data_IF_552037295621
#
_entry.id   IF_552037295621
#
_cell.length_a   1.000
_cell.length_b   1.000
_cell.length_c   1.000
_cell.angle_alpha   90.00
_cell.angle_beta   90.00
_cell.angle_gamma   90.00
#
_symmetry.space_group_name_H-M   'P 1'
#
loop_
_entity.id
_entity.type
_entity.pdbx_description
1 polymer ?
#
# COMPACT_ATOMS: atom_id res chain seq x y z
N UNK A 1 23.03 27.75 -28.12
CA UNK A 1 23.06 27.06 -28.19
C UNK A 1 23.19 26.46 -27.47
N UNK A 2 23.38 26.40 -27.27
CA UNK A 2 23.20 25.89 -26.54
C UNK A 2 22.57 25.67 -25.45
N UNK A 3 22.07 25.40 -26.49
CA UNK A 3 22.43 25.26 -24.81
C UNK A 3 22.83 24.14 -24.12
N UNK A 4 23.88 23.86 -23.76
CA UNK A 4 24.53 22.86 -23.55
C UNK A 4 23.85 22.53 -22.29
N UNK A 5 22.96 23.84 -21.46
CA UNK A 5 22.98 23.23 -19.86
C UNK A 5 21.50 23.13 -20.53
N UNK A 6 21.03 21.97 -19.52
CA UNK A 6 19.17 21.73 -19.38
C UNK A 6 18.75 23.25 -18.18
N UNK A 7 17.91 23.53 -17.96
CA UNK A 7 16.90 24.41 -17.11
C UNK A 7 17.62 23.75 -15.90
N UNK A 8 17.99 25.20 -15.22
CA UNK A 8 18.08 24.42 -13.87
C UNK A 8 16.94 23.96 -12.82
N UNK A 9 15.61 24.55 -13.63
CA UNK A 9 14.33 23.28 -12.78
C UNK A 9 13.60 22.99 -14.03
N UNK A 10 12.74 21.50 -13.57
CA UNK A 10 11.91 20.99 -14.32
C UNK A 10 10.92 21.57 -14.18
N UNK A 11 10.02 21.54 -14.67
CA UNK A 11 8.38 21.52 -14.18
C UNK A 11 8.21 20.50 -13.47
N UNK A 12 8.59 19.31 -13.45
CA UNK A 12 8.91 17.98 -12.80
C UNK A 12 9.12 18.48 -10.88
N UNK A 13 10.25 19.44 -10.95
CA UNK A 13 10.69 19.35 -9.47
C UNK A 13 9.65 20.06 -8.20
N UNK A 14 8.77 20.71 -9.27
CA UNK A 14 7.62 21.31 -8.21
C UNK A 14 6.74 20.64 -7.52
N UNK A 15 7.03 18.93 -8.36
CA UNK A 15 6.08 17.90 -7.38
C UNK A 15 7.05 17.62 -5.98
N UNK A 16 6.27 17.77 -5.00
CA UNK A 16 6.71 17.74 -3.24
C UNK A 16 5.75 16.68 -2.29
N UNK A 17 4.80 16.22 -3.03
CA UNK A 17 4.62 14.93 -2.50
C UNK A 17 3.69 13.92 -3.54
N UNK A 18 3.81 12.54 -3.13
CA UNK A 18 3.24 11.36 -3.44
C UNK A 18 1.51 11.90 -3.04
N UNK A 19 0.52 12.10 -3.60
CA UNK A 19 -0.81 13.12 -2.97
C UNK A 19 -1.10 11.22 -3.08
N UNK A 20 -2.03 10.35 -3.68
CA UNK A 20 -2.32 9.70 -3.54
C UNK A 20 -1.55 8.37 -4.15
N UNK A 21 -1.51 7.09 -3.41
CA UNK A 21 -1.44 5.81 -4.32
C UNK A 21 -3.13 5.10 -4.70
N UNK A 22 -3.12 4.35 -6.04
CA UNK A 22 -4.13 3.81 -6.42
C UNK A 22 -3.90 2.32 -6.64
N UNK A 23 -4.30 1.12 -6.36
CA UNK A 23 -4.32 -0.13 -6.53
C UNK A 23 -5.55 -0.30 -7.23
N UNK A 24 -4.91 -0.77 -8.27
CA UNK A 24 -6.32 -1.35 -9.42
C UNK A 24 -6.57 -2.93 -8.94
N UNK A 25 -7.59 -2.90 -8.43
CA UNK A 25 -8.37 -4.36 -7.94
C UNK A 25 -8.84 -5.25 -8.69
N UNK A 26 -8.58 -6.70 -8.46
CA UNK A 26 -8.97 -7.74 -9.03
C UNK A 26 -10.47 -8.10 -8.48
N UNK A 27 -10.58 -8.02 -7.02
CA UNK A 27 -11.89 -8.18 -6.19
C UNK A 27 -12.04 -7.09 -5.39
N UNK A 28 -13.06 -6.43 -5.69
CA UNK A 28 -13.22 -4.82 -5.16
C UNK A 28 -13.66 -5.23 -3.46
N UNK A 29 -14.50 -6.33 -3.83
CA UNK A 29 -15.19 -6.93 -2.00
C UNK A 29 -14.43 -7.75 -1.39
N UNK A 30 -13.69 -8.24 -1.99
CA UNK A 30 -12.32 -9.00 -1.16
C UNK A 30 -11.11 -8.10 -0.32
N UNK A 31 -10.80 -6.88 -1.29
CA UNK A 31 -9.95 -5.84 -1.17
C UNK A 31 -10.44 -5.18 0.43
N UNK A 32 -11.99 -4.91 0.18
CA UNK A 32 -12.15 -4.16 0.75
C UNK A 32 -12.59 -4.56 2.38
N UNK A 33 -13.00 -5.82 2.30
CA UNK A 33 -13.17 -6.94 3.65
C UNK A 33 -11.67 -6.90 4.25
N UNK A 34 -10.34 -6.71 3.39
CA UNK A 34 -9.75 -6.69 3.71
C UNK A 34 -9.06 -5.50 4.25
N UNK A 35 -9.16 -4.25 3.51
CA UNK A 35 -8.11 -2.64 4.00
C UNK A 35 -9.37 -2.61 5.41
N UNK A 36 -10.69 -2.84 5.27
CA UNK A 36 -11.32 -2.03 6.24
C UNK A 36 -11.89 -2.96 7.06
N UNK A 37 -11.70 -4.57 7.05
CA UNK A 37 -12.11 -5.59 7.82
C UNK A 37 -10.81 -6.04 9.32
N UNK A 38 -9.90 -6.14 8.38
CA UNK A 38 -8.85 -6.73 8.86
C UNK A 38 -7.77 -5.79 8.80
N UNK A 39 -7.23 -4.78 8.19
CA UNK A 39 -6.37 -3.43 8.56
C UNK A 39 -6.74 -2.19 9.61
N UNK A 40 -8.67 -2.17 9.42
CA UNK A 40 -9.19 -1.19 9.99
C UNK A 40 -9.33 -0.11 9.41
N UNK A 41 -8.87 0.29 8.18
CA UNK A 41 -8.40 1.31 7.41
C UNK A 41 -10.13 1.99 7.65
N UNK A 42 -10.32 3.40 7.79
CA UNK A 42 -11.14 4.40 7.60
C UNK A 42 -11.37 4.73 5.98
N UNK A 43 -12.85 4.49 5.48
CA UNK A 43 -13.42 4.90 4.45
C UNK A 43 -13.19 6.78 4.40
N UNK A 44 -12.54 6.90 3.87
CA UNK A 44 -12.98 8.77 4.03
C UNK A 44 -13.84 9.47 2.40
N UNK A 45 -13.69 8.61 1.36
CA UNK A 45 -14.60 9.00 0.05
C UNK A 45 -14.98 7.72 -0.75
N UNK A 46 -15.95 7.35 -1.04
CA UNK A 46 -16.53 6.33 -1.91
C UNK A 46 -17.16 7.09 -3.37
N UNK A 47 -16.24 7.68 -4.20
CA UNK A 47 -16.91 8.09 -5.38
C UNK A 47 -17.65 7.22 -5.74
N UNK A 48 -17.95 6.07 -5.95
CA UNK A 48 -18.98 4.77 -6.91
C UNK A 48 -18.23 3.71 -5.87
N UNK A 49 -19.07 2.69 -6.67
CA UNK A 49 -18.44 1.61 -6.22
C UNK A 49 -17.22 0.79 -7.02
N UNK A 50 -16.50 1.68 -8.01
CA UNK A 50 -15.59 1.11 -8.50
C UNK A 50 -14.51 2.41 -8.25
N UNK A 51 -14.34 3.12 -6.79
CA UNK A 51 -13.08 3.86 -6.39
C UNK A 51 -13.93 4.51 -5.04
N UNK A 52 -12.74 3.59 -3.96
CA UNK A 52 -12.99 4.06 -2.21
C UNK A 52 -11.44 4.54 -2.07
N UNK A 53 -11.67 5.31 -0.91
CA UNK A 53 -10.38 6.39 -0.53
C UNK A 53 -10.39 5.70 0.92
N UNK A 54 -9.18 5.11 1.52
CA UNK A 54 -9.23 5.61 2.76
C UNK A 54 -7.66 6.79 3.24
N UNK A 55 -7.90 7.25 4.63
CA UNK A 55 -6.91 8.12 4.70
C UNK A 55 -6.38 7.26 5.99
N UNK A 56 -4.59 7.34 5.83
CA UNK A 56 -3.81 6.63 6.50
C UNK A 56 -3.08 7.84 6.90
N UNK A 57 -2.84 8.28 8.03
CA UNK A 57 -2.20 9.20 8.74
C UNK A 57 -2.14 10.21 7.50
N UNK A 58 -1.09 11.26 6.77
CA UNK A 58 -1.34 11.84 6.23
C UNK A 58 -1.01 11.39 4.28
N UNK A 59 -1.44 10.26 4.30
CA UNK A 59 -1.81 9.54 2.62
C UNK A 59 -2.74 9.00 2.99
N UNK A 60 -3.66 9.25 1.33
CA UNK A 60 -4.66 8.46 0.80
C UNK A 60 -3.91 7.22 -0.10
N UNK A 61 -4.65 6.56 0.49
CA UNK A 61 -4.49 4.95 -0.53
C UNK A 61 -6.17 4.92 -1.17
N UNK A 62 -6.25 4.45 -2.40
CA UNK A 62 -7.18 4.41 -3.52
C UNK A 62 -7.44 3.14 -3.66
N UNK A 63 -8.44 2.40 -3.81
CA UNK A 63 -9.17 1.31 -4.47
C UNK A 63 -10.01 1.25 -5.75
N UNK A 64 -9.43 1.08 -6.96
CA UNK A 64 -10.38 1.12 -7.97
C UNK A 64 -10.05 0.36 -8.86
N UNK A 65 -11.33 -0.14 -9.78
CA UNK A 65 -11.51 -1.32 -10.61
C UNK A 65 -10.92 -0.34 -11.87
N UNK A 66 -10.10 -1.22 -12.64
CA UNK A 66 -9.61 -0.89 -13.73
C UNK A 66 -10.78 -0.14 -14.96
N UNK A 67 -10.41 0.95 -15.32
CA UNK A 67 -11.51 1.66 -16.05
C UNK A 67 -10.81 2.39 -17.01
N UNK A 68 -11.11 3.96 -17.28
CA UNK A 68 -11.10 5.06 -18.38
C UNK A 68 -9.50 5.02 -18.80
N UNK A 69 -8.90 5.11 -17.25
CA UNK A 69 -7.60 5.32 -17.96
C UNK A 69 -6.34 3.51 -17.48
N UNK A 70 -6.92 3.16 -16.52
CA UNK A 70 -6.21 1.83 -16.63
C UNK A 70 -6.69 0.82 -17.31
N UNK A 71 -6.78 0.17 -18.28
CA UNK A 71 -7.45 -1.04 -19.07
C UNK A 71 -6.76 -1.93 -18.99
N UNK A 72 -5.45 -2.21 -18.85
CA UNK A 72 -4.69 -3.46 -18.66
C UNK A 72 -4.90 -4.91 -18.54
N UNK A 73 -4.89 -5.81 -18.91
CA UNK A 73 -4.94 -7.22 -17.38
C UNK A 73 -4.62 -7.52 -16.12
N UNK A 74 -4.89 -7.52 -15.40
CA UNK A 74 -4.57 -7.54 -14.31
C UNK A 74 -3.10 -8.48 -14.11
N UNK A 75 -2.25 -8.02 -13.31
CA UNK A 75 -1.23 -8.65 -12.86
C UNK A 75 -1.04 -10.40 -12.80
N UNK A 76 -0.60 -11.45 -12.66
CA UNK A 76 -1.07 -13.06 -12.62
C UNK A 76 -1.18 -13.39 -11.07
N UNK A 77 -1.90 -13.99 -10.97
CA UNK A 77 -2.60 -14.11 -9.28
C UNK A 77 -1.14 -14.54 -8.69
N UNK A 78 -1.31 -14.35 -7.12
CA UNK A 78 0.10 -14.42 -6.25
C UNK A 78 1.28 -13.22 -6.95
N UNK A 79 1.37 -12.64 -8.20
CA UNK A 79 2.57 -12.06 -8.40
C UNK A 79 2.30 -10.27 -7.66
N UNK A 80 3.19 -9.98 -7.06
CA UNK A 80 3.39 -8.82 -6.32
C UNK A 80 3.59 -7.55 -7.67
N UNK A 81 2.84 -6.63 -7.49
CA UNK A 81 2.77 -5.12 -8.02
C UNK A 81 3.14 -4.67 -8.18
N UNK A 82 2.64 -4.33 -6.12
CA UNK A 82 3.17 -2.91 -5.67
C UNK A 82 3.80 -3.73 -4.21
N UNK A 83 4.37 -2.78 -3.35
CA UNK A 83 4.60 -3.16 -1.94
C UNK A 83 4.20 -1.39 -1.28
N UNK A 84 3.58 -1.96 -0.03
CA UNK A 84 3.40 -0.97 0.72
C UNK A 84 4.09 -1.11 1.82
N UNK A 85 4.62 -0.07 2.36
CA UNK A 85 5.15 -0.52 3.65
C UNK A 85 4.57 0.50 4.85
N UNK A 86 4.00 0.04 5.93
CA UNK A 86 3.78 1.00 6.31
C UNK A 86 4.45 1.00 8.12
N UNK A 87 4.35 2.19 8.83
CA UNK A 87 5.91 2.31 10.00
C UNK A 87 4.71 2.70 11.07
N UNK A 88 5.34 1.94 12.41
CA UNK A 88 4.31 1.76 13.65
C UNK A 88 5.51 2.04 14.35
N UNK A 89 5.04 1.91 15.79
CA UNK A 89 6.04 1.54 16.74
C UNK A 89 6.36 0.52 17.33
N UNK A 90 7.61 0.14 17.43
CA UNK A 90 8.03 -1.05 17.94
C UNK A 90 7.39 -1.98 18.25
N UNK A 91 6.80 -1.59 19.63
CA UNK A 91 5.92 -2.83 20.44
C UNK A 91 4.85 -2.98 19.40
N UNK A 92 4.13 -2.48 18.16
CA UNK A 92 3.24 -2.71 17.62
C UNK A 92 3.53 -3.43 16.35
N UNK A 93 4.56 -3.82 15.99
CA UNK A 93 4.74 -4.91 14.92
C UNK A 93 4.41 -6.35 15.23
N UNK A 94 4.91 -6.69 16.90
CA UNK A 94 4.22 -7.88 16.76
C UNK A 94 2.54 -8.07 17.11
N UNK A 95 1.99 -6.77 17.95
CA UNK A 95 0.25 -6.65 17.57
C UNK A 95 0.08 -6.84 16.34
N UNK A 96 0.63 -5.99 14.98
CA UNK A 96 -0.19 -6.15 14.20
C UNK A 96 -0.08 -8.34 13.45
N UNK A 97 1.47 -8.38 14.29
CA UNK A 97 1.00 -9.94 13.48
C UNK A 97 -0.19 -10.55 14.14
N UNK A 98 -0.17 -10.23 15.52
CA UNK A 98 -0.92 -11.30 16.12
C UNK A 98 -2.65 -11.03 15.55
N UNK A 99 -3.00 -10.08 14.93
CA UNK A 99 -4.29 -9.41 14.49
C UNK A 99 -4.35 -9.85 13.24
N UNK A 100 -2.87 -9.90 12.58
CA UNK A 100 -3.20 -10.60 11.26
C UNK A 100 -3.96 -12.66 11.34
N UNK A 101 -2.90 -12.89 12.37
CA UNK A 101 -2.72 -14.14 12.97
C UNK A 101 -4.46 -14.28 12.73
N UNK A 102 -5.11 -13.59 13.90
CA UNK A 102 -6.35 -13.56 14.28
C UNK A 102 -7.62 -13.48 13.26
N UNK A 103 -7.16 -12.74 12.39
CA UNK A 103 -8.07 -12.76 11.11
C UNK A 103 -7.84 -13.81 10.40
N UNK A 104 -6.94 -14.96 10.27
CA UNK A 104 -6.41 -16.26 9.44
C UNK A 104 -5.79 -15.05 8.21
N UNK A 105 -4.58 -14.49 8.41
CA UNK A 105 -3.45 -13.97 7.33
C UNK A 105 -2.37 -14.60 7.58
N UNK A 106 -1.85 -15.35 6.49
CA UNK A 106 -0.55 -15.47 6.35
C UNK A 106 0.45 -15.05 6.35
N UNK A 107 1.14 -14.99 7.31
CA UNK A 107 2.54 -14.26 7.34
C UNK A 107 3.84 -14.35 6.08
N UNK A 108 4.24 -13.75 5.45
CA UNK A 108 5.24 -14.24 4.59
C UNK A 108 6.36 -14.20 5.46
N UNK A 109 6.19 -13.55 6.00
CA UNK A 109 7.83 -13.34 7.38
C UNK A 109 7.37 -12.69 8.72
N UNK A 110 7.68 -13.72 9.73
CA UNK A 110 6.99 -12.86 11.20
C UNK A 110 8.02 -11.96 11.44
N UNK A 111 7.75 -11.15 12.50
CA UNK A 111 8.20 -10.35 12.97
C UNK A 111 10.05 -10.64 13.09
N UNK A 112 10.70 -9.56 12.34
CA UNK A 112 12.04 -10.16 12.60
C UNK A 112 13.38 -9.11 12.51
N UNK A 113 14.18 -9.03 13.12
CA UNK A 113 14.85 -7.79 13.30
C UNK A 113 15.73 -8.24 12.07
N UNK A 114 15.85 -6.83 11.58
CA UNK A 114 16.47 -7.03 10.55
C UNK A 114 17.94 -6.17 10.56
N UNK A 115 18.88 -6.67 9.81
CA UNK A 115 20.62 -5.82 10.15
C UNK A 115 20.73 -4.57 9.65
N UNK A 116 19.85 -4.07 8.95
CA UNK A 116 19.63 -2.70 8.92
C UNK A 116 18.38 -1.66 9.60
N UNK A 117 18.46 -1.99 10.86
CA UNK A 117 17.64 -1.19 11.56
C UNK A 117 16.39 -1.17 11.49
N UNK A 118 15.89 -2.38 11.01
CA UNK A 118 14.00 -2.02 11.22
C UNK A 118 13.68 -3.46 11.86
N UNK A 119 12.94 -3.64 12.69
CA UNK A 119 11.62 -4.85 12.83
C UNK A 119 10.59 -4.92 11.63
N UNK A 120 10.44 -5.93 11.02
CA UNK A 120 9.62 -6.02 10.02
C UNK A 120 8.28 -7.31 10.30
N UNK A 121 7.44 -7.03 9.38
CA UNK A 121 6.51 -8.51 9.17
C UNK A 121 5.92 -7.97 7.83
N UNK A 122 5.99 -8.84 7.17
CA UNK A 122 5.40 -9.19 5.78
C UNK A 122 4.23 -9.78 5.56
N UNK A 123 3.00 -9.61 4.87
CA UNK A 123 2.12 -10.21 4.44
C UNK A 123 1.79 -9.77 3.08
N UNK A 124 0.34 -10.28 2.95
CA UNK A 124 -0.36 -10.22 1.43
C UNK A 124 -1.84 -9.23 1.39
N UNK A 125 -2.01 -8.90 0.64
CA UNK A 125 -3.54 -8.55 0.50
C UNK A 125 -4.09 -9.43 -0.38
N UNK A 126 -5.69 -9.59 -1.02
CA UNK A 126 -6.05 -10.45 -1.43
C UNK A 126 -5.90 -11.03 -2.98
N UNK A 127 -5.26 -9.67 -3.20
CA UNK A 127 -4.97 -9.27 -4.59
C UNK A 127 -3.32 -9.73 -4.53
N UNK A 128 -2.74 -10.22 -3.89
CA UNK A 128 -1.31 -10.29 -3.83
C UNK A 128 -0.73 -9.72 -3.66
N UNK A 129 -0.74 -8.36 -3.45
CA UNK A 129 0.30 -7.47 -3.31
C UNK A 129 1.02 -7.23 -1.93
N UNK A 130 2.20 -6.99 -2.05
CA UNK A 130 3.19 -7.13 -0.83
C UNK A 130 2.83 -6.32 0.42
N UNK A 131 2.05 -6.69 1.18
CA UNK A 131 2.79 -5.65 2.88
C UNK A 131 3.52 -5.54 3.78
N UNK A 132 3.88 -4.53 3.83
CA UNK A 132 4.90 -4.65 5.03
C UNK A 132 4.62 -3.60 6.38
N UNK A 133 4.49 -4.13 7.79
CA UNK A 133 4.50 -3.45 8.95
C UNK A 133 5.63 -3.23 9.26
N UNK A 134 6.58 -2.22 9.89
CA UNK A 134 7.94 -1.92 10.02
C UNK A 134 8.27 -0.94 11.13
N UNK A 135 9.03 -0.81 12.10
CA UNK A 135 9.64 0.01 13.07
C UNK A 135 10.91 0.21 13.03
N UNK A 136 11.60 1.11 13.22
CA UNK A 136 12.69 1.86 13.53
C UNK A 136 13.39 1.05 15.01
N UNK A 137 14.42 0.56 14.88
CA UNK A 137 15.30 0.05 16.21
C UNK A 137 16.23 0.60 15.95
#
# INVERSE_FOLDING_TARGET
MNDQNPPSTSPFQSIRTIDYTVIFVRDMAAMRRFYEGVLRFSVTRELSAGWIEYQIGGNTLALSRPGRTAKDAPTPAGSASLQLAFKVAVDDVDRCADELVRHGVDLLEPPTNQSFGHRTLFFRDPDGNLLEVYAEI
#
